data_IF_261043045399
#
_entry.id   IF_261043045399
#
_cell.length_a   1.000
_cell.length_b   1.000
_cell.length_c   1.000
_cell.angle_alpha   90.00
_cell.angle_beta   90.00
_cell.angle_gamma   90.00
#
_symmetry.space_group_name_H-M   'P 1'
#
loop_
_entity.id
_entity.type
_entity.pdbx_description
1 polymer ?
#
# COMPACT_ATOMS: atom_id res chain seq x y z
N UNK A 1 -4.48 6.52 22.99
CA UNK A 1 -3.49 5.85 22.37
C UNK A 1 -3.61 4.31 22.07
N UNK A 2 -4.33 4.33 21.35
CA UNK A 2 -4.92 2.65 20.80
C UNK A 2 -3.27 1.77 20.14
N UNK A 3 -2.72 1.14 20.93
CA UNK A 3 -2.08 0.58 20.86
C UNK A 3 -2.73 -0.96 20.14
N UNK A 4 -2.93 -1.05 19.17
CA UNK A 4 -3.48 -2.32 18.40
C UNK A 4 -2.34 -3.02 17.79
N UNK A 5 -1.73 -4.03 18.59
CA UNK A 5 -1.08 -5.81 18.48
C UNK A 5 -2.30 -5.65 17.92
N UNK A 6 -1.81 -6.75 16.27
CA UNK A 6 -2.63 -8.40 16.50
C UNK A 6 -1.63 -9.29 15.82
N UNK A 7 -0.73 -9.77 16.55
CA UNK A 7 0.20 -10.75 16.19
C UNK A 7 -0.86 -11.92 16.16
N UNK A 8 -0.41 -12.46 15.08
CA UNK A 8 -0.86 -14.01 15.00
C UNK A 8 0.37 -15.03 14.96
N UNK A 9 0.64 -16.35 15.88
CA UNK A 9 1.38 -17.35 15.81
C UNK A 9 1.04 -18.73 15.09
N UNK A 10 1.75 -19.20 14.16
CA UNK A 10 1.59 -19.69 12.69
C UNK A 10 2.86 -20.80 12.97
N UNK A 11 2.15 -22.30 12.11
CA UNK A 11 3.60 -22.76 11.63
C UNK A 11 3.37 -23.05 10.35
N UNK A 12 4.44 -23.36 9.99
CA UNK A 12 4.46 -24.04 8.28
C UNK A 12 3.66 -25.65 7.85
N UNK A 13 2.24 -25.67 7.78
CA UNK A 13 2.03 -26.74 7.51
C UNK A 13 2.64 -27.44 5.82
N UNK A 14 3.52 -28.85 6.16
CA UNK A 14 3.96 -28.86 4.81
C UNK A 14 2.78 -29.85 4.50
N UNK A 15 2.32 -30.77 4.60
CA UNK A 15 1.02 -30.95 3.67
C UNK A 15 0.25 -30.09 3.29
N UNK A 16 0.04 -29.15 3.19
CA UNK A 16 -0.82 -28.08 2.73
C UNK A 16 -0.54 -27.00 1.83
N UNK A 17 1.05 -26.78 2.07
CA UNK A 17 2.18 -25.57 1.95
C UNK A 17 1.21 -24.41 2.26
N UNK A 18 0.55 -24.14 3.45
CA UNK A 18 0.38 -23.20 3.75
C UNK A 18 0.86 -22.78 5.48
N UNK A 19 0.66 -21.49 5.98
CA UNK A 19 0.62 -21.10 7.49
C UNK A 19 -0.67 -21.44 8.12
N UNK A 20 -0.47 -22.24 9.10
CA UNK A 20 -1.35 -22.51 9.39
C UNK A 20 -1.59 -21.50 10.91
N UNK A 21 -2.38 -21.70 12.09
CA UNK A 21 -2.44 -21.64 13.34
C UNK A 21 -3.08 -22.54 14.25
N UNK A 22 -3.47 -23.86 13.63
CA UNK A 22 -3.27 -24.57 14.32
C UNK A 22 -2.79 -25.20 15.24
N UNK A 23 -3.29 -25.19 17.17
CA UNK A 23 -2.48 -25.90 18.10
C UNK A 23 -1.57 -24.66 18.23
N UNK A 24 -1.16 -23.59 17.45
CA UNK A 24 -0.48 -22.80 18.36
C UNK A 24 -1.46 -21.33 18.51
N UNK A 25 -1.21 -20.46 19.79
CA UNK A 25 -1.99 -19.65 20.22
C UNK A 25 -0.55 -18.36 20.72
N UNK A 26 -1.20 -17.18 20.83
CA UNK A 26 -0.29 -16.17 21.51
C UNK A 26 -0.73 -16.16 22.90
N UNK A 27 0.38 -16.16 23.26
CA UNK A 27 0.57 -15.88 25.20
C UNK A 27 0.66 -14.62 25.81
N UNK A 28 -0.07 -14.86 26.88
CA UNK A 28 -0.23 -13.35 27.33
C UNK A 28 1.03 -12.49 28.08
N UNK A 29 2.28 -12.78 27.56
CA UNK A 29 3.62 -12.45 27.65
C UNK A 29 4.21 -11.64 26.55
N UNK A 30 2.86 -11.42 25.84
CA UNK A 30 3.47 -10.63 24.04
C UNK A 30 3.59 -9.27 24.34
N UNK A 31 4.03 -8.72 23.83
CA UNK A 31 4.66 -6.91 23.76
C UNK A 31 5.23 -6.36 22.37
N UNK A 32 5.16 -5.30 23.28
CA UNK A 32 5.39 -4.26 21.66
C UNK A 32 6.47 -4.96 20.75
N UNK A 33 7.77 -5.78 21.41
CA UNK A 33 9.06 -5.86 21.05
C UNK A 33 8.87 -7.07 20.70
N UNK A 34 8.39 -8.15 21.33
CA UNK A 34 8.89 -9.63 21.61
C UNK A 34 7.18 -10.50 21.57
N UNK A 35 6.76 -11.05 20.34
CA UNK A 35 5.49 -12.29 20.46
C UNK A 35 6.18 -13.69 21.04
N UNK A 36 4.98 -13.88 22.00
CA UNK A 36 5.36 -14.87 22.86
C UNK A 36 3.93 -16.22 21.86
N UNK A 37 5.15 -17.45 21.90
CA UNK A 37 3.76 -18.67 20.83
C UNK A 37 3.41 -19.31 21.91
N UNK A 38 2.54 -20.09 22.08
CA UNK A 38 2.34 -21.35 22.32
C UNK A 38 1.99 -22.03 21.62
N UNK A 39 2.65 -23.38 21.27
CA UNK A 39 2.15 -24.20 20.58
C UNK A 39 2.42 -25.59 20.78
N UNK A 40 1.77 -26.61 20.57
CA UNK A 40 1.46 -28.25 21.12
C UNK A 40 1.97 -28.75 20.08
N UNK A 41 3.23 -28.71 19.02
CA UNK A 41 3.54 -29.48 18.06
C UNK A 41 5.07 -28.61 18.16
N UNK A 42 5.75 -29.76 17.52
CA UNK A 42 7.57 -29.25 16.80
C UNK A 42 7.50 -29.43 15.92
N UNK A 43 7.53 -28.01 15.61
CA UNK A 43 7.45 -27.61 13.55
C UNK A 43 8.38 -26.44 13.35
N UNK A 44 8.33 -25.96 12.04
CA UNK A 44 8.93 -24.21 11.59
C UNK A 44 7.42 -23.73 12.44
N UNK A 45 8.06 -23.07 12.97
CA UNK A 45 6.70 -21.80 13.67
C UNK A 45 7.11 -20.31 13.22
N UNK A 46 6.20 -19.88 13.08
CA UNK A 46 6.41 -17.79 13.16
C UNK A 46 5.39 -17.37 13.85
N UNK A 47 5.59 -15.94 13.78
CA UNK A 47 4.55 -15.28 14.18
C UNK A 47 4.35 -14.16 13.05
N UNK A 48 3.33 -13.87 12.62
CA UNK A 48 3.24 -12.85 11.88
C UNK A 48 2.11 -11.56 12.34
N UNK A 49 2.15 -10.22 11.63
CA UNK A 49 1.88 -9.14 12.44
C UNK A 49 0.65 -8.86 11.12
N UNK A 50 -0.55 -8.64 11.34
CA UNK A 50 -1.35 -8.40 10.36
C UNK A 50 -2.08 -7.11 11.28
N UNK A 51 -1.58 -5.77 10.53
CA UNK A 51 -2.60 -4.50 10.70
C UNK A 51 -2.95 -4.25 9.19
N UNK A 52 -4.81 -4.69 9.95
CA UNK A 52 -5.46 -4.62 8.33
C UNK A 52 -4.87 -3.21 8.14
N UNK A 53 -4.49 -2.92 7.08
CA UNK A 53 -4.86 -1.50 6.53
C UNK A 53 -6.23 -0.91 6.24
N UNK A 54 -6.19 0.49 6.98
CA UNK A 54 -7.70 0.75 7.01
C UNK A 54 -8.28 0.82 5.63
N UNK A 55 -9.87 0.65 5.68
CA UNK A 55 -10.47 -0.11 4.75
C UNK A 55 -10.98 1.24 3.60
N UNK A 56 -10.90 1.92 2.39
CA UNK A 56 -11.30 3.12 1.72
C UNK A 56 -12.36 3.14 1.76
N UNK A 57 -13.17 3.19 2.26
CA UNK A 57 -14.70 3.32 1.77
C UNK A 57 -15.13 4.41 0.72
N UNK A 58 -14.65 4.09 -0.54
CA UNK A 58 -15.11 5.06 -1.58
C UNK A 58 -16.36 5.71 -1.68
N UNK A 59 -17.08 5.07 -1.11
CA UNK A 59 -18.74 5.90 -1.46
C UNK A 59 -18.48 7.22 -0.37
N UNK A 60 -17.73 6.97 0.72
CA UNK A 60 -17.58 8.60 1.60
C UNK A 60 -16.86 8.93 0.48
N UNK A 61 -15.32 8.85 -0.18
CA UNK A 61 -14.36 9.65 -0.93
C UNK A 61 -15.71 10.23 -2.11
N UNK A 62 -16.45 9.57 -2.73
CA UNK A 62 -17.38 9.89 -3.99
C UNK A 62 -18.52 10.95 -3.34
N UNK A 63 -18.88 10.88 -1.88
CA UNK A 63 -19.86 11.62 -1.06
C UNK A 63 -19.15 13.18 -1.35
N UNK A 64 -17.76 12.92 -0.81
CA UNK A 64 -16.94 14.59 -0.77
C UNK A 64 -16.80 15.46 -2.16
N UNK A 65 -16.90 14.09 -3.07
CA UNK A 65 -16.51 14.77 -4.91
C UNK A 65 -18.18 15.34 -5.24
N UNK A 66 -19.12 15.27 -4.36
CA UNK A 66 -20.19 15.90 -4.86
C UNK A 66 -20.98 17.79 -4.17
N UNK A 67 -19.83 17.83 -2.88
CA UNK A 67 -19.41 18.74 -2.44
C UNK A 67 -18.02 19.94 -2.73
N UNK A 68 -17.48 19.64 -4.15
CA UNK A 68 -16.74 20.52 -4.43
C UNK A 68 -16.21 21.66 -4.14
N UNK A 69 -17.43 22.35 -3.81
CA UNK A 69 -16.31 23.66 -3.23
C UNK A 69 -16.06 24.03 -1.58
N UNK A 70 -16.55 22.90 -0.61
CA UNK A 70 -15.97 22.36 0.36
C UNK A 70 -14.56 21.54 0.16
N UNK A 71 -14.26 21.61 -0.83
CA UNK A 71 -12.96 21.04 -1.39
C UNK A 71 -12.20 21.76 -2.73
N UNK A 72 -12.40 22.68 -2.74
CA UNK A 72 -11.87 23.39 -3.83
C UNK A 72 -10.27 23.71 -3.93
N UNK A 73 -9.73 24.14 -2.84
CA UNK A 73 -8.66 23.74 -2.81
C UNK A 73 -7.43 22.46 -3.30
N UNK A 74 -7.98 21.39 -2.95
CA UNK A 74 -7.44 20.26 -3.16
C UNK A 74 -7.57 20.01 -4.51
N UNK A 75 -8.93 19.97 -5.23
CA UNK A 75 -9.02 20.13 -7.04
C UNK A 75 -8.82 21.01 -7.15
N UNK A 76 -8.12 21.90 -6.89
CA UNK A 76 -7.62 23.29 -7.83
C UNK A 76 -6.26 22.55 -8.02
N UNK A 77 -5.58 22.21 -6.86
CA UNK A 77 -4.30 21.81 -6.77
C UNK A 77 -3.83 20.55 -7.41
N UNK A 78 -4.83 19.70 -7.70
CA UNK A 78 -4.70 18.49 -8.35
C UNK A 78 -4.87 19.36 -10.23
N UNK A 79 -5.72 20.07 -10.36
CA UNK A 79 -6.33 20.12 -11.89
C UNK A 79 -5.25 21.25 -12.10
N UNK A 80 -4.19 21.97 -11.44
CA UNK A 80 -2.89 22.51 -11.94
C UNK A 80 -1.95 21.70 -11.95
N UNK A 81 -1.53 20.71 -11.45
CA UNK A 81 -0.20 19.85 -11.27
C UNK A 81 -0.91 19.05 -12.78
N UNK A 82 -2.26 18.23 -12.84
CA UNK A 82 -2.48 17.48 -14.12
C UNK A 82 -2.30 18.86 -14.84
N UNK A 83 -2.79 19.78 -15.43
CA UNK A 83 -2.77 20.86 -16.46
C UNK A 83 -1.26 20.72 -16.76
N UNK A 84 -0.35 21.57 -15.72
CA UNK A 84 1.50 21.75 -15.80
C UNK A 84 2.21 20.15 -16.50
N UNK A 85 1.89 19.28 -15.87
CA UNK A 85 1.72 18.09 -16.25
C UNK A 85 2.10 17.65 -17.74
N UNK A 86 0.41 18.06 -18.43
CA UNK A 86 0.17 17.59 -19.68
C UNK A 86 0.89 18.27 -20.72
N UNK A 87 1.32 19.81 -20.34
CA UNK A 87 1.82 20.93 -21.14
C UNK A 87 3.24 20.58 -20.86
N UNK A 88 3.86 20.18 -20.22
CA UNK A 88 5.26 19.55 -19.97
C UNK A 88 5.57 18.17 -20.95
N UNK A 89 4.53 17.49 -21.27
CA UNK A 89 4.89 16.12 -21.48
C UNK A 89 4.61 16.73 -23.44
N UNK A 90 3.45 17.19 -23.49
CA UNK A 90 3.09 17.98 -25.33
C UNK A 90 4.63 18.58 -25.65
N UNK A 91 5.03 19.66 -24.65
CA UNK A 91 6.43 20.55 -25.16
C UNK A 91 7.56 19.47 -25.14
N UNK A 92 7.77 18.26 -24.20
CA UNK A 92 8.70 17.12 -24.24
C UNK A 92 8.82 16.53 -25.67
N UNK A 93 7.08 15.71 -26.13
CA UNK A 93 7.13 14.85 -27.16
C UNK A 93 7.53 15.98 -28.58
N UNK A 94 7.51 16.94 -28.14
CA UNK A 94 7.45 18.49 -29.36
C UNK A 94 8.81 18.29 -29.80
N UNK A 95 9.93 17.98 -28.48
CA UNK A 95 10.77 18.68 -28.49
C UNK A 95 12.06 17.18 -28.86
N UNK A 96 11.29 16.39 -28.90
CA UNK A 96 11.57 14.43 -28.82
C UNK A 96 11.58 14.22 -30.44
N UNK A 97 10.25 14.61 -31.09
CA UNK A 97 10.40 14.93 -32.60
C UNK A 97 11.14 16.02 -33.14
N UNK A 98 11.30 16.63 -32.69
CA UNK A 98 12.68 18.02 -33.11
C UNK A 98 13.95 17.40 -33.40
N UNK A 99 14.34 16.77 -32.58
CA UNK A 99 16.17 16.22 -32.30
C UNK A 99 15.95 14.94 -33.25
N UNK A 100 14.80 13.96 -33.60
CA UNK A 100 14.70 13.07 -34.73
C UNK A 100 14.65 13.68 -35.94
N UNK A 101 14.91 14.82 -36.03
CA UNK A 101 15.03 15.38 -37.56
C UNK A 101 16.68 15.74 -37.50
N UNK A 102 16.67 16.38 -36.30
CA UNK A 102 18.23 16.86 -36.44
C UNK A 102 19.61 15.73 -36.75
N UNK A 103 18.66 14.41 -35.75
CA UNK A 103 19.98 13.34 -35.80
C UNK A 103 20.16 12.56 -36.84
N UNK A 104 19.50 12.55 -38.00
CA UNK A 104 18.87 12.11 -39.62
C UNK A 104 19.96 12.92 -40.34
N UNK A 105 20.23 14.48 -40.11
CA UNK A 105 20.85 14.92 -40.68
C UNK A 105 22.76 15.18 -40.52
N UNK A 106 23.11 14.40 -39.21
CA UNK A 106 24.30 13.97 -39.17
C UNK A 106 24.73 13.15 -40.15
N UNK A 107 25.87 13.05 -41.20
CA UNK A 107 26.46 12.00 -41.61
C UNK A 107 27.28 10.81 -40.92
#
# INVERSE_FOLDING_TARGET
IVNMYVSKCQYWNEKQFVWSSDGCEVGSSTTLKSTECLCTHLTTFGSDFYVPPNTIDFSTVFSKFKTLHENAAVFSTVLIIFGLYIIAAVWARRKDRQDLIKWTAAP
#
